data_IF_005535480000
#
_entry.id   IF_005535480000
#
_cell.length_a   1.000
_cell.length_b   1.000
_cell.length_c   1.000
_cell.angle_alpha   90.00
_cell.angle_beta   90.00
_cell.angle_gamma   90.00
#
_symmetry.space_group_name_H-M   'P 1'
#
loop_
_entity.id
_entity.type
_entity.pdbx_description
1 polymer ?
#
# COMPACT_ATOMS: atom_id res chain seq x y z
N UNK A 1 8.09 19.18 18.07
CA UNK A 1 7.02 18.65 19.53
C UNK A 1 7.00 18.88 20.37
N UNK A 2 5.70 18.91 21.21
CA UNK A 2 6.02 19.10 22.70
C UNK A 2 5.13 18.08 23.39
N UNK A 3 5.69 17.06 24.65
CA UNK A 3 5.92 16.46 25.17
C UNK A 3 4.90 16.64 26.61
N UNK A 4 4.20 15.84 27.21
CA UNK A 4 3.55 15.69 28.10
C UNK A 4 3.20 14.69 28.34
N UNK A 5 2.68 14.51 30.00
CA UNK A 5 2.49 13.11 30.86
C UNK A 5 0.89 12.98 30.45
N UNK A 6 0.64 11.48 30.53
CA UNK A 6 -0.81 11.07 30.60
C UNK A 6 -1.15 11.68 31.65
N UNK A 7 -1.03 12.06 32.76
CA UNK A 7 -1.82 12.90 33.80
C UNK A 7 -2.26 14.20 33.39
N UNK A 8 -1.22 14.86 32.81
CA UNK A 8 -1.60 15.93 32.26
C UNK A 8 -2.81 15.90 31.43
N UNK A 9 -2.39 15.40 30.23
CA UNK A 9 -3.00 15.22 29.31
C UNK A 9 -4.60 14.75 29.41
N UNK A 10 -4.67 13.40 30.36
CA UNK A 10 -6.01 13.45 31.30
C UNK A 10 -6.69 14.71 31.56
N UNK A 11 -5.86 15.82 32.27
CA UNK A 11 -6.85 16.95 33.04
C UNK A 11 -7.20 18.14 32.02
N UNK A 12 -6.45 17.72 31.12
CA UNK A 12 -6.13 18.91 30.11
C UNK A 12 -6.71 18.80 28.70
N UNK A 13 -7.59 17.38 28.30
CA UNK A 13 -7.98 16.90 27.59
C UNK A 13 -8.38 17.78 26.05
N UNK A 14 -9.68 18.45 26.46
CA UNK A 14 -10.20 19.49 25.88
C UNK A 14 -9.20 20.65 25.08
N UNK A 15 -8.31 21.49 26.30
CA UNK A 15 -7.26 22.36 25.86
C UNK A 15 -6.08 21.67 24.88
N UNK A 16 -5.71 20.09 25.26
CA UNK A 16 -4.88 19.35 24.20
C UNK A 16 -5.46 19.37 22.94
N UNK A 17 -6.71 19.04 22.85
CA UNK A 17 -8.03 19.27 21.28
C UNK A 17 -7.74 19.96 20.92
N UNK A 18 -7.68 21.16 20.86
CA UNK A 18 -8.11 22.65 20.80
C UNK A 18 -6.20 22.63 20.23
N UNK A 19 -5.67 23.01 21.25
CA UNK A 19 -4.63 23.08 20.90
C UNK A 19 -3.99 22.47 19.58
N UNK A 20 -3.96 21.14 19.26
CA UNK A 20 -3.50 20.52 18.13
C UNK A 20 -3.95 20.58 16.66
N UNK A 21 -5.56 21.22 17.42
CA UNK A 21 -6.33 21.11 15.48
C UNK A 21 -5.88 22.69 15.52
N UNK A 22 -5.60 24.19 16.24
CA UNK A 22 -5.22 24.92 15.93
C UNK A 22 -4.00 25.58 15.61
N UNK A 23 -2.93 24.76 16.11
CA UNK A 23 -1.58 24.83 16.11
C UNK A 23 -1.15 23.85 14.47
N UNK A 24 -2.22 23.03 14.50
CA UNK A 24 -1.34 21.56 13.38
C UNK A 24 -0.47 20.77 13.90
N UNK A 25 -0.04 21.04 15.33
CA UNK A 25 1.11 20.12 15.66
C UNK A 25 0.90 18.91 16.96
N UNK A 26 1.25 17.85 16.46
CA UNK A 26 1.40 17.13 17.01
C UNK A 26 1.74 16.74 18.70
N UNK A 27 1.18 16.22 19.32
CA UNK A 27 1.69 15.98 21.23
C UNK A 27 1.95 14.82 21.31
N UNK A 28 3.53 14.27 22.09
CA UNK A 28 3.57 13.48 22.42
C UNK A 28 2.80 13.18 23.69
N UNK A 29 2.56 11.91 24.45
CA UNK A 29 1.91 11.53 25.61
C UNK A 29 2.44 10.79 26.46
N UNK A 30 3.48 10.78 26.91
CA UNK A 30 4.35 9.76 27.94
C UNK A 30 3.85 9.07 29.20
N UNK A 31 3.50 8.06 29.51
CA UNK A 31 3.76 7.64 30.52
C UNK A 31 4.33 6.62 31.53
N UNK A 32 4.91 7.13 32.39
CA UNK A 32 6.11 7.08 33.33
C UNK A 32 7.62 6.99 32.43
N UNK A 33 7.66 8.63 31.39
CA UNK A 33 9.14 8.84 31.55
C UNK A 33 8.70 8.01 30.02
N UNK A 34 7.76 7.12 29.30
CA UNK A 34 7.96 6.27 28.48
C UNK A 34 6.80 7.13 27.45
N UNK A 35 7.34 7.76 25.92
CA UNK A 35 6.78 8.11 24.98
C UNK A 35 5.74 6.22 24.43
N UNK A 36 4.31 7.00 24.60
CA UNK A 36 3.33 6.07 24.47
C UNK A 36 2.29 6.34 23.24
N UNK A 37 2.04 7.33 22.99
CA UNK A 37 1.15 7.84 22.45
C UNK A 37 1.18 9.24 21.65
N UNK A 38 0.61 9.19 20.45
CA UNK A 38 0.72 10.78 20.06
C UNK A 38 -0.64 11.32 19.45
N UNK A 39 -1.19 12.42 20.21
CA UNK A 39 -2.35 13.10 19.72
C UNK A 39 -2.00 14.23 18.19
N UNK A 40 -3.37 14.23 17.34
CA UNK A 40 -2.80 15.06 16.15
C UNK A 40 -4.01 14.99 15.51
N UNK A 41 -4.30 16.16 14.99
CA UNK A 41 -5.46 16.72 14.13
C UNK A 41 -5.76 15.22 13.34
N UNK A 42 -6.85 15.02 12.65
CA UNK A 42 -7.89 13.82 12.08
C UNK A 42 -7.21 14.31 10.48
N UNK A 43 -7.28 15.27 10.10
CA UNK A 43 -6.53 16.11 9.02
C UNK A 43 -4.79 16.07 8.94
N UNK A 44 -4.00 15.99 9.73
CA UNK A 44 -2.90 15.60 9.46
C UNK A 44 -2.57 14.30 9.52
N UNK A 45 -3.10 13.23 10.42
CA UNK A 45 -3.10 11.84 10.23
C UNK A 45 -3.59 11.15 9.06
N UNK A 46 -4.40 11.79 8.09
CA UNK A 46 -5.17 11.08 7.03
C UNK A 46 -4.03 11.89 5.76
N UNK A 47 -3.39 13.01 6.09
CA UNK A 47 -2.48 13.52 5.04
C UNK A 47 -1.56 12.56 5.14
N UNK A 48 -0.62 11.97 6.68
CA UNK A 48 0.61 11.20 6.30
C UNK A 48 -0.14 9.53 6.04
N UNK A 49 -1.42 9.25 6.02
CA UNK A 49 -1.68 8.02 5.69
C UNK A 49 -1.43 7.99 4.30
N UNK A 50 -2.16 9.58 3.54
CA UNK A 50 -2.33 9.47 2.11
C UNK A 50 -0.88 9.66 1.04
N UNK A 51 0.38 10.48 2.15
CA UNK A 51 1.37 10.65 1.50
C UNK A 51 2.09 9.01 1.57
N UNK A 52 1.67 8.21 2.53
CA UNK A 52 2.54 6.58 3.07
C UNK A 52 1.95 5.90 1.70
N UNK A 53 0.47 5.77 1.49
CA UNK A 53 -0.49 5.33 0.17
C UNK A 53 0.68 5.78 -0.90
N UNK A 54 1.06 6.73 -1.32
CA UNK A 54 1.64 7.58 -2.10
C UNK A 54 2.63 6.73 -2.31
N UNK A 55 3.94 6.72 -1.28
CA UNK A 55 4.78 6.05 -1.64
C UNK A 55 4.61 4.61 -1.78
N UNK A 56 3.79 4.24 -1.47
CA UNK A 56 3.35 2.50 -1.99
C UNK A 56 3.37 2.41 -3.43
N UNK A 57 2.64 3.05 -3.93
CA UNK A 57 2.46 2.59 -4.95
C UNK A 57 3.18 3.04 -6.02
N UNK A 58 4.36 4.18 -5.61
CA UNK A 58 5.16 4.31 -6.61
C UNK A 58 6.49 3.36 -6.50
N UNK A 59 6.48 2.18 -5.67
CA UNK A 59 7.44 1.63 -5.09
C UNK A 59 6.43 0.28 -5.68
N UNK A 60 5.31 -0.03 -6.19
CA UNK A 60 4.83 -1.18 -6.30
C UNK A 60 4.67 -0.71 -7.95
N UNK A 61 4.42 0.31 -8.63
CA UNK A 61 4.46 0.70 -10.07
C UNK A 61 6.38 0.30 -10.53
N UNK A 62 7.51 0.66 -9.37
CA UNK A 62 9.06 0.45 -10.20
C UNK A 62 9.03 -1.03 -9.93
N UNK A 63 8.27 -1.53 -9.26
CA UNK A 63 8.30 -3.12 -9.04
C UNK A 63 7.98 -3.68 -10.32
N UNK A 64 6.56 -3.40 -10.48
CA UNK A 64 5.84 -4.06 -11.85
C UNK A 64 6.66 -3.63 -13.04
N UNK A 65 7.04 -2.12 -13.52
CA UNK A 65 8.40 -2.05 -14.38
C UNK A 65 9.27 -2.90 -15.15
N UNK A 66 10.12 -3.22 -13.50
CA UNK A 66 10.93 -4.26 -13.29
C UNK A 66 10.90 -5.82 -14.20
N UNK A 67 9.30 -6.10 -13.63
CA UNK A 67 9.23 -7.26 -14.10
C UNK A 67 8.73 -7.65 -15.41
N UNK A 68 7.79 -6.27 -15.74
CA UNK A 68 7.80 -6.27 -17.44
C UNK A 68 8.65 -5.82 -17.99
N UNK A 69 9.83 -5.64 -17.55
CA UNK A 69 11.45 -5.40 -18.58
C UNK A 69 12.03 -6.56 -18.60
N UNK A 70 11.88 -7.79 -17.41
CA UNK A 70 12.42 -8.51 -17.14
C UNK A 70 11.56 -10.07 -18.44
N UNK A 71 10.22 -9.85 -18.34
CA UNK A 71 9.35 -10.54 -19.34
C UNK A 71 9.73 -9.96 -20.43
N UNK A 72 9.81 -8.52 -20.75
CA UNK A 72 10.00 -8.40 -22.46
C UNK A 72 11.43 -8.79 -23.07
N UNK A 73 12.78 -8.84 -21.87
CA UNK A 73 13.89 -9.16 -22.47
C UNK A 73 13.85 -10.58 -22.41
N UNK A 74 13.28 -11.66 -21.78
CA UNK A 74 13.01 -12.93 -22.08
C UNK A 74 12.66 -13.16 -23.12
N UNK A 75 11.42 -12.53 -23.65
CA UNK A 75 10.61 -12.51 -24.77
C UNK A 75 10.87 -12.25 -26.21
N UNK A 76 12.14 -11.20 -26.36
CA UNK A 76 12.36 -10.37 -27.34
C UNK A 76 11.75 -10.05 -27.95
N UNK A 77 11.71 -10.22 -29.28
CA UNK A 77 11.08 -9.54 -29.77
C UNK A 77 9.30 -10.02 -30.24
N UNK A 78 9.12 -11.47 -29.65
CA UNK A 78 7.89 -11.94 -29.73
C UNK A 78 7.05 -11.68 -29.49
N UNK A 79 5.66 -10.98 -30.09
CA UNK A 79 4.67 -10.90 -29.52
C UNK A 79 3.75 -11.95 -28.98
N UNK A 80 2.84 -11.87 -28.68
CA UNK A 80 2.03 -12.63 -28.00
C UNK A 80 1.46 -12.95 -29.45
N UNK A 81 1.13 -14.31 -29.73
CA UNK A 81 0.01 -14.56 -30.36
C UNK A 81 -1.44 -14.13 -30.42
N UNK A 82 -2.19 -13.51 -31.31
CA UNK A 82 -3.63 -13.10 -30.94
C UNK A 82 -4.60 -13.99 -29.76
N UNK A 83 -5.05 -13.29 -29.11
CA UNK A 83 -5.93 -13.88 -27.93
C UNK A 83 -6.69 -15.22 -28.51
N UNK A 84 -6.66 -15.11 -29.77
CA UNK A 84 -8.14 -16.13 -30.33
C UNK A 84 -6.96 -17.53 -30.99
N UNK A 85 -6.21 -17.35 -31.67
CA UNK A 85 -5.24 -18.21 -32.07
C UNK A 85 -4.83 -19.44 -30.26
N UNK A 86 -4.46 -18.52 -29.05
CA UNK A 86 -4.12 -19.24 -27.75
C UNK A 86 -5.05 -19.59 -27.64
N UNK A 87 -6.70 -19.33 -27.30
CA UNK A 87 -7.95 -19.80 -27.29
C UNK A 87 -7.80 -21.31 -28.37
N UNK A 88 -7.29 -21.16 -29.77
CA UNK A 88 -7.58 -21.89 -30.14
C UNK A 88 -6.97 -23.11 -30.03
N UNK A 89 -5.61 -22.87 -30.25
CA UNK A 89 -4.33 -23.97 -29.53
C UNK A 89 -4.74 -24.82 -28.16
N UNK A 90 -5.45 -23.77 -27.46
CA UNK A 90 -6.17 -24.40 -26.27
C UNK A 90 -7.26 -25.39 -26.11
N UNK A 91 -7.83 -25.63 -27.48
CA UNK A 91 -8.97 -26.34 -27.64
C UNK A 91 -8.50 -27.44 -28.05
N UNK A 92 -7.75 -27.30 -29.16
CA UNK A 92 -6.71 -28.56 -29.67
C UNK A 92 -6.29 -29.45 -29.15
N UNK A 93 -5.58 -28.88 -28.23
CA UNK A 93 -4.57 -30.06 -27.19
C UNK A 93 -5.63 -30.39 -26.19
N UNK A 94 -6.72 -29.72 -25.94
CA UNK A 94 -7.81 -30.61 -25.35
C UNK A 94 -8.48 -31.88 -26.12
N UNK A 95 -8.49 -31.27 -26.62
CA UNK A 95 -9.61 -32.09 -28.00
C UNK A 95 -8.96 -33.65 -27.71
N UNK A 96 -7.28 -33.14 -28.00
CA UNK A 96 -6.82 -34.49 -28.25
C UNK A 96 -6.73 -35.29 -27.46
N UNK A 97 -6.24 -34.57 -25.89
CA UNK A 97 -6.19 -35.15 -24.45
C UNK A 97 -7.29 -35.82 -24.53
N UNK A 98 -8.72 -35.44 -24.98
CA UNK A 98 -10.24 -36.41 -24.92
C UNK A 98 -9.95 -37.34 -25.51
N UNK A 99 -9.78 -37.31 -26.72
CA UNK A 99 -9.33 -38.56 -27.91
C UNK A 99 -8.42 -39.79 -27.21
N UNK A 100 -7.85 -39.08 -26.67
CA UNK A 100 -5.95 -40.22 -25.80
C UNK A 100 -6.84 -40.82 -24.51
N UNK A 101 -8.08 -40.26 -24.23
CA UNK A 101 -8.51 -40.94 -23.01
C UNK A 101 -9.72 -41.96 -23.24
N UNK A 102 -9.84 -42.17 -24.37
CA UNK A 102 -10.83 -42.88 -25.29
C UNK A 102 -10.64 -44.07 -25.80
N UNK A 103 -9.15 -44.19 -25.70
CA UNK A 103 -8.48 -45.49 -26.19
C UNK A 103 -7.56 -46.72 -25.44
#
# INVERSE_FOLDING_TARGET
MRTISATEARVHFGELMRSVVENDQPVIVERAGKPEVVVMSVDEYQQRLSAKKEEDWRIALRQARRVGETIRKRRGQQLFPPPEEIIREMREERSEHFLSLLR
#
